data_IF_084560607543
#
_entry.id   IF_084560607543
#
_cell.length_a   1.000
_cell.length_b   1.000
_cell.length_c   1.000
_cell.angle_alpha   90.00
_cell.angle_beta   90.00
_cell.angle_gamma   90.00
#
_symmetry.space_group_name_H-M   'P 1'
#
loop_
_entity.id
_entity.type
_entity.pdbx_description
1 polymer ?
#
# COMPACT_ATOMS: atom_id res chain seq x y z
N UNK A 1 -9.37 13.33 -15.38
CA UNK A 1 -9.79 13.97 -14.16
C UNK A 1 -9.26 13.87 -12.83
N UNK A 2 -8.92 14.46 -11.82
CA UNK A 2 -8.16 14.68 -10.99
C UNK A 2 -9.17 15.07 -10.02
N UNK A 3 -8.72 14.31 -8.76
CA UNK A 3 -9.60 14.42 -6.93
C UNK A 3 -8.60 13.58 -5.95
N UNK A 4 -9.05 15.05 -5.50
CA UNK A 4 -8.20 14.49 -3.97
C UNK A 4 -8.86 13.83 -2.78
N UNK A 5 -7.94 12.86 -1.90
CA UNK A 5 -8.51 12.43 -0.96
C UNK A 5 -7.32 13.26 0.39
N UNK A 6 -8.10 13.88 1.17
CA UNK A 6 -7.43 14.69 2.43
C UNK A 6 -7.40 13.58 3.21
N UNK A 7 -5.92 13.12 4.09
CA UNK A 7 -5.57 12.69 4.96
C UNK A 7 -7.33 13.04 6.16
N UNK A 8 -7.78 14.08 6.60
CA UNK A 8 -8.61 14.47 7.58
C UNK A 8 -10.04 13.91 7.36
N UNK A 9 -9.90 13.42 5.90
CA UNK A 9 -11.28 12.66 5.21
C UNK A 9 -11.17 11.59 5.25
N UNK A 10 -10.62 10.37 5.90
CA UNK A 10 -10.52 8.97 5.63
C UNK A 10 -11.11 8.86 7.10
N UNK A 11 -11.60 7.63 6.93
CA UNK A 11 -12.02 6.72 7.94
C UNK A 11 -10.98 7.08 9.06
N UNK A 12 -11.54 7.09 10.38
CA UNK A 12 -10.53 6.55 11.39
C UNK A 12 -11.24 5.51 12.13
N UNK A 13 -10.37 4.63 13.16
CA UNK A 13 -10.62 3.75 13.97
C UNK A 13 -9.57 3.58 14.98
N UNK A 14 -9.97 3.70 16.76
CA UNK A 14 -8.98 3.55 17.64
C UNK A 14 -9.75 2.71 18.60
N UNK A 15 -9.24 1.67 18.98
CA UNK A 15 -9.14 1.03 19.48
C UNK A 15 -8.29 0.64 21.16
N UNK A 16 -7.51 1.58 20.76
CA UNK A 16 -6.25 1.63 22.33
C UNK A 16 -5.05 0.66 21.73
N UNK A 17 -5.38 -0.57 21.73
CA UNK A 17 -3.85 -1.39 20.85
C UNK A 17 -3.95 -0.84 19.12
N UNK A 18 -4.81 -0.43 18.64
CA UNK A 18 -4.71 0.11 16.77
C UNK A 18 -4.86 1.26 16.91
N UNK A 19 -4.60 1.95 15.95
CA UNK A 19 -5.23 3.11 15.39
C UNK A 19 -4.84 2.97 13.90
N UNK A 20 -6.16 3.42 13.42
CA UNK A 20 -6.44 2.72 11.98
C UNK A 20 -7.10 4.20 11.01
N UNK A 21 -6.60 4.36 9.42
CA UNK A 21 -6.80 5.16 9.27
C UNK A 21 -7.61 4.36 7.85
N UNK A 22 -8.76 4.74 7.29
CA UNK A 22 -9.12 4.11 6.23
C UNK A 22 -9.44 5.28 5.05
N UNK A 23 -8.63 4.74 3.80
CA UNK A 23 -8.60 5.30 2.77
C UNK A 23 -9.81 5.21 1.93
N UNK A 24 -10.43 4.04 2.01
CA UNK A 24 -11.87 3.65 1.56
C UNK A 24 -12.66 2.76 2.49
N UNK A 25 -13.61 2.38 2.06
CA UNK A 25 -15.18 1.76 3.34
C UNK A 25 -14.42 0.55 3.88
N UNK A 26 -14.16 0.51 4.88
CA UNK A 26 -13.46 -0.51 5.54
C UNK A 26 -13.77 -0.75 6.74
N UNK A 27 -14.17 -2.18 7.35
CA UNK A 27 -14.70 -2.82 8.65
C UNK A 27 -16.17 -1.80 8.56
N UNK A 28 -16.45 -1.30 9.77
CA UNK A 28 -17.12 -0.18 10.46
C UNK A 28 -17.35 0.75 9.74
N UNK A 29 -16.77 1.28 8.85
CA UNK A 29 -16.47 2.35 8.65
C UNK A 29 -16.84 2.46 6.89
N UNK A 30 -18.05 3.28 6.53
CA UNK A 30 -19.19 2.95 5.62
C UNK A 30 -19.01 4.48 5.02
N UNK A 31 -18.29 4.71 3.65
CA UNK A 31 -18.71 5.77 2.38
C UNK A 31 -18.82 5.42 1.15
N UNK A 32 -19.81 5.34 0.65
CA UNK A 32 -20.32 4.59 -0.61
C UNK A 32 -19.35 5.60 -2.09
N UNK A 33 -18.81 7.14 -1.70
CA UNK A 33 -18.30 7.52 -2.44
C UNK A 33 -16.67 7.20 -2.42
N UNK A 34 -16.43 6.44 -1.42
CA UNK A 34 -14.82 5.55 -1.20
C UNK A 34 -15.04 4.31 -1.00
N UNK A 35 -15.30 3.28 -1.71
CA UNK A 35 -15.68 2.03 -1.90
C UNK A 35 -14.45 1.27 -2.52
N UNK A 36 -13.22 1.82 -3.28
CA UNK A 36 -12.39 1.86 -4.20
C UNK A 36 -11.59 2.32 -5.06
N UNK A 37 -10.66 2.38 -5.83
CA UNK A 37 -10.49 2.58 -7.20
C UNK A 37 -9.77 2.04 -8.12
N UNK A 38 -10.46 1.24 -9.12
CA UNK A 38 -10.43 0.46 -9.73
C UNK A 38 -10.11 -0.85 -9.20
N UNK A 39 -9.02 -1.48 -9.40
CA UNK A 39 -9.08 -3.02 -8.72
C UNK A 39 -8.54 -2.64 -7.17
N UNK A 40 -8.31 -1.57 -6.48
CA UNK A 40 -7.47 -0.64 -5.41
C UNK A 40 -8.82 -0.56 -4.33
N UNK A 41 -8.94 -1.44 -3.96
CA UNK A 41 -9.92 -1.70 -3.08
C UNK A 41 -9.48 -1.31 -1.45
N UNK A 42 -8.51 -1.38 -0.44
CA UNK A 42 -8.11 -0.88 0.42
C UNK A 42 -6.90 -0.31 1.20
N UNK A 43 -6.43 0.82 1.39
CA UNK A 43 -5.21 1.13 1.85
C UNK A 43 -5.72 1.49 3.45
N UNK A 44 -5.32 0.65 4.60
CA UNK A 44 -5.24 0.92 5.84
C UNK A 44 -3.92 1.43 6.65
N UNK A 45 -3.99 2.35 7.12
CA UNK A 45 -3.00 2.85 7.36
C UNK A 45 -2.96 2.88 9.28
N UNK A 46 -2.03 2.16 9.64
CA UNK A 46 -2.10 1.41 10.69
C UNK A 46 -0.72 1.53 11.34
N UNK A 47 -1.69 1.74 12.78
CA UNK A 47 -0.06 1.94 14.29
C UNK A 47 -0.93 0.69 15.30
N UNK A 48 -0.36 -0.28 15.56
CA UNK A 48 -0.01 -1.20 16.38
C UNK A 48 0.87 -1.00 17.42
N UNK A 49 0.34 -1.19 18.73
CA UNK A 49 0.95 -0.89 20.03
C UNK A 49 1.90 -2.61 20.16
N UNK A 50 2.69 -2.47 21.23
CA UNK A 50 3.85 -3.87 21.52
C UNK A 50 3.05 -4.30 22.03
N UNK A 51 3.32 -5.76 21.35
CA UNK A 51 2.83 -6.65 21.52
C UNK A 51 1.35 -7.44 21.43
N UNK A 52 0.34 -6.58 20.55
CA UNK A 52 -0.32 -6.84 20.11
C UNK A 52 -0.46 -6.83 18.77
N UNK A 53 -1.72 -7.20 17.88
CA UNK A 53 -1.84 -7.17 16.53
C UNK A 53 -3.40 -7.91 16.28
N UNK A 54 -3.45 -8.47 15.39
CA UNK A 54 -4.34 -8.82 14.96
C UNK A 54 -4.34 -10.78 14.65
N UNK A 55 -5.09 -10.86 15.55
CA UNK A 55 -5.24 -12.20 15.61
C UNK A 55 -5.76 -13.22 14.43
N UNK A 56 -6.20 -14.52 14.50
CA UNK A 56 -5.79 -15.39 13.13
C UNK A 56 -7.36 -15.08 12.50
N UNK A 57 -7.40 -14.85 11.60
CA UNK A 57 -8.31 -14.50 10.72
C UNK A 57 -7.98 -14.65 9.45
N UNK A 58 -9.54 -15.03 8.21
CA UNK A 58 -9.30 -15.55 7.46
C UNK A 58 -9.91 -14.69 5.74
N UNK A 59 -9.14 -14.93 4.87
CA UNK A 59 -9.17 -14.25 3.97
C UNK A 59 -9.37 -15.08 2.39
N UNK A 60 -9.92 -14.52 1.37
CA UNK A 60 -10.12 -14.99 0.29
C UNK A 60 -10.35 -14.28 -0.91
N UNK A 61 -9.71 -14.51 -1.86
CA UNK A 61 -9.75 -14.13 -3.46
C UNK A 61 -9.65 -12.59 -3.33
N UNK A 62 -8.22 -12.42 -2.55
CA UNK A 62 -7.73 -10.59 -2.38
C UNK A 62 -6.28 -11.16 -2.74
N UNK A 63 -5.38 -10.01 -2.79
CA UNK A 63 -3.81 -9.70 -3.35
C UNK A 63 -3.73 -8.63 -1.98
N UNK A 64 -3.17 -8.89 -0.99
CA UNK A 64 -2.70 -8.23 0.19
C UNK A 64 -1.61 -8.13 0.47
N UNK A 65 -1.30 -6.87 0.44
CA UNK A 65 0.19 -6.29 0.78
C UNK A 65 0.55 -5.57 1.98
N UNK A 66 1.56 -6.08 2.76
CA UNK A 66 1.69 -5.37 3.61
C UNK A 66 3.50 -4.21 3.22
N UNK A 67 3.24 -3.41 3.74
CA UNK A 67 4.60 -2.02 3.22
C UNK A 67 4.53 -1.12 4.69
N UNK A 68 5.83 -1.58 5.31
CA UNK A 68 5.97 -1.41 6.94
C UNK A 68 6.88 0.14 7.02
N UNK A 69 6.40 0.71 7.19
CA UNK A 69 7.06 2.24 7.30
C UNK A 69 7.97 2.06 8.55
N UNK A 70 7.49 2.12 9.47
CA UNK A 70 7.83 2.22 11.21
C UNK A 70 8.26 0.72 11.94
N UNK A 71 9.01 0.58 12.70
CA UNK A 71 9.12 -0.74 13.23
C UNK A 71 9.15 -2.09 12.47
N UNK A 72 8.22 -3.24 13.19
CA UNK A 72 8.52 -4.56 12.60
C UNK A 72 7.28 -5.17 12.56
N UNK A 73 6.71 -6.17 12.02
CA UNK A 73 5.35 -6.68 11.52
C UNK A 73 5.47 -8.18 11.28
N UNK A 74 5.33 -8.85 12.64
CA UNK A 74 5.56 -10.39 12.21
C UNK A 74 4.03 -10.72 12.01
N UNK A 75 4.31 -11.97 10.62
CA UNK A 75 3.37 -12.66 10.17
C UNK A 75 3.12 -14.49 10.07
N UNK A 76 2.69 -14.39 10.33
CA UNK A 76 2.33 -15.80 10.32
C UNK A 76 1.00 -16.13 9.42
N UNK A 77 0.72 -18.02 9.09
CA UNK A 77 -0.26 -17.70 8.23
C UNK A 77 -0.05 -19.50 7.64
N UNK A 78 -1.28 -19.88 7.48
CA UNK A 78 -1.60 -21.49 7.80
C UNK A 78 -1.17 -22.11 6.07
N UNK A 79 -0.26 -21.72 5.22
CA UNK A 79 0.79 -22.07 4.38
C UNK A 79 1.66 -22.52 5.32
N UNK A 80 2.60 -22.17 6.07
CA UNK A 80 3.47 -22.38 6.66
C UNK A 80 4.63 -21.39 6.73
N UNK A 81 3.86 -20.18 6.34
CA UNK A 81 5.03 -19.06 6.00
C UNK A 81 4.88 -18.33 7.45
N UNK A 82 6.27 -17.85 8.01
CA UNK A 82 6.25 -17.10 9.64
C UNK A 82 7.44 -16.14 8.99
N UNK A 83 7.34 -14.79 8.83
CA UNK A 83 8.15 -13.67 8.73
C UNK A 83 8.35 -12.46 9.80
N UNK A 84 8.86 -11.86 9.41
CA UNK A 84 9.11 -10.32 10.10
C UNK A 84 9.50 -9.37 8.77
N UNK A 85 8.57 -8.92 8.49
CA UNK A 85 8.50 -7.50 7.80
C UNK A 85 9.01 -6.32 8.67
N UNK A 86 9.96 -5.50 7.83
CA UNK A 86 10.55 -4.39 8.39
C UNK A 86 10.28 -3.19 7.13
N UNK A 87 10.94 -1.98 7.50
CA UNK A 87 10.89 -0.79 6.17
C UNK A 87 12.14 -1.47 5.33
N UNK A 88 11.07 -1.08 4.09
CA UNK A 88 12.03 -1.69 2.81
C UNK A 88 11.57 -2.96 2.21
N UNK A 89 10.93 -3.37 3.30
CA UNK A 89 10.14 -5.25 3.08
C UNK A 89 8.95 -4.42 2.12
N UNK A 90 8.17 -5.47 0.94
CA UNK A 90 6.80 -5.41 0.47
C UNK A 90 6.39 -7.36 0.83
N UNK A 91 5.94 -6.84 1.13
CA UNK A 91 5.28 -9.21 1.75
C UNK A 91 4.14 -8.95 0.62
N UNK A 92 4.08 -9.66 0.13
CA UNK A 92 2.18 -10.09 -0.30
C UNK A 92 2.06 -11.08 0.01
N UNK A 93 0.49 -11.60 0.08
CA UNK A 93 0.41 -12.93 0.00
C UNK A 93 -1.15 -12.54 -1.02
N UNK A 94 -1.40 -13.71 -1.65
CA UNK A 94 -2.02 -13.99 -2.16
C UNK A 94 -3.21 -15.05 -1.64
N UNK A 95 -4.34 -14.55 -1.16
CA UNK A 95 -5.37 -15.22 -0.60
C UNK A 95 -6.11 -16.33 -1.36
N UNK A 96 -6.48 -16.27 -2.19
CA UNK A 96 -6.34 -17.57 -3.36
C UNK A 96 -7.88 -18.23 -2.94
N UNK A 97 -7.87 -19.31 -2.91
CA UNK A 97 -8.96 -20.57 -2.34
C UNK A 97 -9.20 -20.02 -1.21
N UNK A 98 -8.19 -19.62 -0.55
CA UNK A 98 -8.55 -19.53 1.17
C UNK A 98 -7.24 -19.07 2.21
N UNK A 99 -6.90 -18.45 2.83
CA UNK A 99 -5.59 -18.24 3.87
C UNK A 99 -6.23 -17.88 5.31
N UNK A 100 -5.43 -18.30 5.86
CA UNK A 100 -5.53 -18.06 7.39
C UNK A 100 -4.24 -17.33 8.05
N UNK A 101 -4.36 -15.80 8.57
CA UNK A 101 -3.09 -15.19 9.19
C UNK A 101 -3.57 -14.67 10.01
N UNK A 102 -2.25 -14.46 10.57
CA UNK A 102 -2.27 -12.96 11.99
C UNK A 102 -1.03 -12.43 11.61
N UNK A 103 -1.05 -10.86 12.25
CA UNK A 103 -0.23 -9.91 12.36
C UNK A 103 -0.34 -9.47 13.43
N UNK A 104 1.44 -9.26 13.85
CA UNK A 104 1.49 -8.62 15.15
C UNK A 104 2.67 -7.63 15.23
N UNK A 105 2.81 -7.06 15.98
CA UNK A 105 3.73 -6.13 16.51
C UNK A 105 4.64 -6.81 17.09
N UNK A 106 5.74 -6.89 16.53
CA UNK A 106 6.99 -7.69 16.25
C UNK A 106 7.96 -7.32 17.54
N UNK A 107 8.10 -5.84 17.86
CA UNK A 107 9.12 -5.00 18.84
C UNK A 107 8.45 -5.28 20.18
N UNK A 108 9.13 -5.14 20.90
CA UNK A 108 8.93 -5.36 22.60
C UNK A 108 8.81 -3.60 23.37
N UNK A 109 8.99 -2.63 22.36
CA UNK A 109 8.78 -1.07 22.53
C UNK A 109 8.47 -0.41 21.49
N UNK A 110 7.58 0.46 21.09
CA UNK A 110 7.51 1.02 20.27
C UNK A 110 6.30 0.32 19.08
N UNK A 111 5.56 1.92 18.29
CA UNK A 111 4.32 1.22 17.54
C UNK A 111 4.90 0.79 16.40
N UNK A 112 4.46 -0.57 15.90
CA UNK A 112 4.65 -0.62 14.33
C UNK A 112 3.71 0.02 13.25
N UNK A 113 4.22 0.77 12.88
CA UNK A 113 3.19 1.51 11.34
C UNK A 113 3.67 1.18 10.26
N UNK A 114 2.55 0.86 9.39
CA UNK A 114 2.59 0.11 8.31
C UNK A 114 1.36 0.49 7.33
N UNK A 115 1.72 0.42 6.32
CA UNK A 115 0.26 0.26 5.24
C UNK A 115 -0.39 -1.31 5.07
N UNK A 116 -1.45 -1.40 5.52
CA UNK A 116 -2.16 -2.36 4.71
C UNK A 116 -3.00 -2.13 3.56
N UNK A 117 -2.91 -2.88 2.23
CA UNK A 117 -3.17 -3.00 0.93
C UNK A 117 -3.95 -3.96 0.06
N UNK A 118 -4.87 -4.03 -0.24
CA UNK A 118 -5.85 -4.81 -0.91
C UNK A 118 -6.36 -4.46 -2.42
N UNK A 119 -5.70 -5.32 -2.97
CA UNK A 119 -5.72 -5.30 -4.49
C UNK A 119 -6.97 -6.74 -5.05
N UNK A 120 -7.97 -6.78 -5.77
CA UNK A 120 -9.11 -7.11 -6.19
C UNK A 120 -8.30 -7.97 -7.11
N UNK A 121 -8.13 -9.46 -7.41
CA UNK A 121 -7.80 -9.98 -7.85
C UNK A 121 -8.40 -10.28 -9.53
N UNK A 122 -7.53 -10.65 -10.74
CA UNK A 122 -7.87 -10.59 -12.01
C UNK A 122 -9.08 -12.37 -12.14
N UNK A 123 -8.55 -12.64 -11.45
CA UNK A 123 -9.13 -14.42 -11.27
C UNK A 123 -9.14 -14.76 -9.91
N UNK A 124 -10.38 -15.90 -9.63
CA UNK A 124 -10.74 -16.30 -8.16
C UNK A 124 -10.42 -17.47 -8.38
N UNK A 125 -9.96 -17.89 -6.91
CA UNK A 125 -9.75 -19.65 -6.42
C UNK A 125 -9.02 -20.10 -7.45
N UNK A 126 -7.78 -18.73 -7.11
CA UNK A 126 -6.56 -19.16 -7.23
C UNK A 126 -5.66 -19.82 -6.29
N UNK A 127 -4.19 -20.46 -6.58
CA UNK A 127 -3.69 -21.21 -5.08
C UNK A 127 -3.03 -20.01 -4.63
N UNK A 128 -3.21 -20.07 -3.06
CA UNK A 128 -2.86 -18.81 -2.20
C UNK A 128 -1.18 -19.23 -2.34
N UNK A 129 -0.71 -17.74 -2.04
CA UNK A 129 0.80 -18.23 -2.26
C UNK A 129 0.98 -16.60 -1.24
N UNK A 130 2.32 -16.66 -1.06
CA UNK A 130 2.82 -15.95 -0.16
C UNK A 130 4.70 -15.28 -1.10
N UNK A 131 5.02 -14.00 -1.12
CA UNK A 131 6.03 -13.53 -1.44
C UNK A 131 6.54 -12.18 -0.34
N UNK A 132 8.15 -12.38 -0.41
CA UNK A 132 8.29 -11.20 0.64
C UNK A 132 10.11 -10.86 -0.24
N UNK A 133 9.86 -9.68 -0.45
CA UNK A 133 11.17 -9.06 -1.42
C UNK A 133 11.48 -7.83 -0.54
N UNK A 134 12.51 -7.35 -0.05
CA UNK A 134 13.54 -5.97 0.42
C UNK A 134 13.66 -5.22 -1.15
N UNK A 135 13.71 -4.30 -0.90
CA UNK A 135 14.12 -2.82 -1.95
C UNK A 135 14.30 -1.63 -0.79
N UNK A 136 15.84 -1.87 -1.42
CA UNK A 136 16.65 -0.54 -0.71
C UNK A 136 16.23 0.81 -0.91
N UNK A 137 16.30 1.65 0.10
CA UNK A 137 16.19 2.99 0.21
C UNK A 137 16.66 4.25 -1.61
N UNK A 138 18.18 3.36 -1.46
CA UNK A 138 18.70 3.86 -2.40
C UNK A 138 18.08 3.69 -4.15
N UNK A 139 16.78 2.29 -4.23
CA UNK A 139 16.42 2.35 -5.07
C UNK A 139 15.17 2.53 -5.54
N UNK A 140 15.17 3.46 -4.23
CA UNK A 140 13.71 4.66 -4.50
C UNK A 140 13.53 5.57 -4.17
N UNK A 141 15.18 6.42 -3.64
CA UNK A 141 15.36 7.52 -4.37
C UNK A 141 15.61 8.17 -5.33
N UNK A 142 14.54 9.09 -5.61
CA UNK A 142 14.63 10.36 -6.65
C UNK A 142 13.87 9.71 -8.19
N UNK A 143 13.03 7.96 -7.53
CA UNK A 143 12.60 7.31 -9.10
C UNK A 143 11.45 6.20 -8.39
N UNK A 144 10.54 6.67 -9.25
CA UNK A 144 9.61 5.43 -8.94
C UNK A 144 10.54 3.70 -9.24
N UNK A 145 10.70 3.28 -7.83
CA UNK A 145 10.82 1.69 -8.11
C UNK A 145 9.51 0.97 -8.03
N UNK A 146 9.56 0.46 -8.99
CA UNK A 146 8.19 -1.20 -9.43
C UNK A 146 8.48 -2.08 -8.05
N UNK A 147 7.41 -2.06 -7.31
CA UNK A 147 7.62 -3.43 -6.03
C UNK A 147 6.49 -4.36 -6.15
N UNK A 148 5.60 -4.18 -6.99
CA UNK A 148 4.59 -5.17 -7.25
C UNK A 148 4.02 -4.89 -8.64
N UNK A 149 3.97 -6.20 -9.61
CA UNK A 149 3.48 -6.27 -10.73
C UNK A 149 2.97 -7.90 -11.16
N UNK A 150 2.38 -8.26 -11.77
CA UNK A 150 1.82 -9.42 -12.65
C UNK A 150 2.91 -10.38 -12.98
N UNK A 151 3.95 -9.82 -13.07
CA UNK A 151 4.91 -10.35 -14.04
C UNK A 151 6.19 -11.31 -13.07
N UNK A 152 6.24 -10.04 -11.93
CA UNK A 152 7.31 -9.89 -10.93
C UNK A 152 8.61 -9.24 -11.64
N UNK A 153 8.33 -8.65 -13.21
CA UNK A 153 9.38 -7.72 -13.89
C UNK A 153 10.19 -7.03 -12.19
N UNK A 154 11.59 -6.60 -12.61
CA UNK A 154 12.43 -5.91 -12.40
C UNK A 154 12.48 -6.51 -10.74
N UNK A 155 12.61 -7.34 -10.73
CA UNK A 155 12.20 -7.72 -8.99
C UNK A 155 11.33 -7.47 -7.88
N UNK A 156 10.08 -7.38 -8.41
CA UNK A 156 9.06 -6.59 -8.45
C UNK A 156 8.42 -8.25 -7.20
N UNK A 157 7.36 -7.82 -6.49
CA UNK A 157 6.86 -8.72 -6.05
C UNK A 157 5.46 -8.85 -6.98
N UNK A 158 4.77 -10.91 -6.99
CA UNK A 158 4.23 -10.83 -8.26
C UNK A 158 2.74 -10.64 -7.64
N UNK A 159 1.91 -9.89 -8.18
CA UNK A 159 0.05 -10.31 -7.67
C UNK A 159 -0.28 -10.53 -9.01
N UNK A 160 -1.57 -11.15 -8.81
CA UNK A 160 -2.52 -11.44 -9.97
C UNK A 160 -3.75 -10.71 -10.24
N UNK A 161 -3.33 -9.61 -10.80
CA UNK A 161 -3.83 -8.26 -11.42
C UNK A 161 -2.87 -7.45 -12.28
N UNK A 162 -4.24 -6.82 -13.30
CA UNK A 162 -3.08 -6.02 -14.39
C UNK A 162 -3.06 -4.81 -13.57
N UNK A 163 -2.03 -4.62 -12.37
CA UNK A 163 -1.72 -3.35 -11.81
C UNK A 163 -0.50 -3.26 -11.63
N UNK A 164 0.11 -2.36 -11.21
CA UNK A 164 1.55 -2.21 -11.13
C UNK A 164 1.39 -0.95 -9.57
N UNK A 165 2.80 -1.44 -8.92
CA UNK A 165 2.79 -0.71 -7.40
C UNK A 165 4.13 -0.38 -7.85
N UNK A 166 4.34 1.21 -7.45
CA UNK A 166 5.51 1.29 -7.12
C UNK A 166 5.60 2.41 -5.53
N UNK A 167 7.02 2.80 -5.13
CA UNK A 167 7.52 3.35 -4.31
C UNK A 167 8.51 4.41 -4.74
N UNK A 168 8.21 5.24 -4.19
CA UNK A 168 9.50 6.32 -4.14
C UNK A 168 9.78 7.33 -3.10
N UNK A 169 10.52 7.53 -2.90
CA UNK A 169 11.65 8.34 -2.06
C UNK A 169 11.81 10.15 -3.06
N UNK A 170 11.40 10.88 -2.29
CA UNK A 170 11.80 12.15 -2.82
C UNK A 170 11.76 13.23 -1.73
N UNK A 171 12.60 14.32 -2.14
CA UNK A 171 13.46 15.00 -1.16
C UNK A 171 13.59 16.33 -2.23
N UNK A 172 13.85 17.27 -1.58
CA UNK A 172 14.19 18.47 -2.19
C UNK A 172 13.44 18.86 -4.27
N UNK A 173 15.00 18.75 -4.55
CA UNK A 173 14.96 19.09 -6.33
C UNK A 173 14.83 17.60 -6.89
N UNK A 174 14.41 16.28 -6.22
CA UNK A 174 14.36 15.38 -6.94
C UNK A 174 13.22 15.32 -7.68
N UNK A 175 13.02 14.76 -8.79
CA UNK A 175 11.20 14.50 -9.14
C UNK A 175 11.64 13.00 -10.22
N UNK A 176 10.20 12.56 -9.91
CA UNK A 176 9.64 11.35 -11.22
C UNK A 176 8.77 11.29 -11.68
N UNK A 177 8.58 10.66 -12.81
CA UNK A 177 7.40 10.50 -13.91
C UNK A 177 7.34 9.51 -14.18
N UNK A 178 5.85 9.47 -14.18
CA UNK A 178 5.08 7.89 -14.50
C UNK A 178 4.33 8.03 -15.72
N UNK A 179 4.79 7.77 -16.64
CA UNK A 179 3.30 7.94 -17.93
C UNK A 179 2.47 6.66 -17.72
N UNK A 180 1.63 7.27 -18.41
CA UNK A 180 0.27 6.31 -18.44
C UNK A 180 -0.36 5.81 -19.49
N UNK A 181 -0.96 4.41 -19.68
CA UNK A 181 -0.58 4.14 -21.06
C UNK A 181 -2.52 4.76 -20.92
N UNK A 182 -2.75 4.66 -22.26
CA UNK A 182 -4.41 5.13 -22.61
C UNK A 182 -5.74 3.99 -21.94
N UNK A 183 -6.59 5.01 -20.79
CA UNK A 183 -7.58 3.83 -20.41
C UNK A 183 -6.83 3.47 -19.13
N UNK A 184 -5.82 4.01 -18.60
CA UNK A 184 -5.52 3.56 -17.57
C UNK A 184 -5.35 4.71 -16.47
N UNK A 185 -5.57 4.46 -15.14
CA UNK A 185 -5.58 5.60 -14.12
C UNK A 185 -4.71 5.59 -13.14
N UNK A 186 -4.84 6.38 -12.24
CA UNK A 186 -3.65 6.42 -11.34
C UNK A 186 -3.98 6.62 -9.97
N UNK A 187 -3.76 6.41 -9.00
CA UNK A 187 -3.83 6.66 -7.29
C UNK A 187 -2.10 6.60 -6.72
N UNK A 188 -1.89 7.70 -6.16
CA UNK A 188 -1.20 8.67 -5.43
C UNK A 188 -1.61 8.16 -3.70
N UNK A 189 -0.29 7.35 -3.18
CA UNK A 189 -1.11 7.86 -1.95
C UNK A 189 0.66 8.43 -0.88
N UNK A 190 0.35 9.75 -0.23
CA UNK A 190 1.89 9.57 0.55
C UNK A 190 1.46 9.40 1.70
N UNK A 191 2.70 8.55 2.09
CA UNK A 191 3.33 7.84 2.88
C UNK A 191 3.94 8.75 4.40
N UNK A 192 4.60 9.23 3.41
CA UNK A 192 5.26 10.14 4.66
C UNK A 192 5.60 11.56 4.03
N UNK A 193 5.83 12.53 4.79
CA UNK A 193 6.08 13.93 4.73
C UNK A 193 5.60 14.56 3.33
N UNK A 194 5.48 15.51 2.42
CA UNK A 194 4.85 16.35 1.47
C UNK A 194 5.69 16.22 0.53
N UNK A 195 4.49 16.46 -0.87
CA UNK A 195 4.75 16.38 -1.91
C UNK A 195 4.10 16.73 -3.19
N UNK A 196 4.24 17.67 -3.91
CA UNK A 196 3.61 17.93 -4.98
C UNK A 196 3.11 16.54 -6.65
N UNK A 197 1.34 16.37 -6.50
CA UNK A 197 1.90 15.76 -7.61
C UNK A 197 0.80 16.71 -8.96
N UNK A 198 1.19 16.72 -10.02
CA UNK A 198 0.84 17.32 -10.97
C UNK A 198 0.37 19.07 -10.70
N UNK A 199 1.33 19.34 -9.45
CA UNK A 199 0.92 20.67 -8.53
C UNK A 199 0.09 20.54 -7.86
N UNK A 200 -0.35 19.52 -7.59
CA UNK A 200 -1.10 19.27 -6.24
C UNK A 200 -0.51 19.55 -4.97
N UNK A 201 -0.52 20.14 -4.07
CA UNK A 201 0.09 19.73 -2.91
C UNK A 201 -0.49 18.66 -1.95
N UNK A 202 0.29 17.86 -1.35
CA UNK A 202 -0.28 16.71 -0.94
C UNK A 202 0.71 16.48 0.34
N UNK A 203 0.07 16.30 1.24
CA UNK A 203 0.69 15.70 2.98
C UNK A 203 0.77 14.37 3.32
N UNK A 204 1.45 13.74 4.04
CA UNK A 204 1.54 12.64 4.60
C UNK A 204 -0.11 11.85 4.76
N UNK A 205 -0.93 11.25 4.37
CA UNK A 205 -2.08 10.72 4.19
C UNK A 205 -2.50 10.90 3.24
N UNK A 206 -2.64 11.76 2.47
CA UNK A 206 -3.58 12.59 1.13
C UNK A 206 -3.05 11.32 0.28
N UNK A 207 -4.12 11.44 -0.87
CA UNK A 207 -4.00 10.93 -1.73
C UNK A 207 -4.64 11.46 -2.94
N UNK A 208 -4.17 10.91 -4.36
CA UNK A 208 -4.52 12.03 -5.27
C UNK A 208 -5.02 10.79 -6.38
N UNK A 209 -6.02 10.82 -7.30
CA UNK A 209 -6.89 9.68 -7.89
C UNK A 209 -6.73 10.55 -9.42
N UNK A 210 -6.56 9.94 -10.40
CA UNK A 210 -6.92 9.98 -11.71
C UNK A 210 -6.96 9.17 -12.65
N UNK A 211 -7.82 9.80 -13.61
CA UNK A 211 -7.61 9.01 -14.98
C UNK A 211 -7.83 10.18 -15.97
N UNK A 212 -7.77 9.55 -17.26
CA UNK A 212 -7.97 10.94 -18.49
C UNK A 212 -6.24 11.25 -18.69
N UNK A 213 -5.28 10.93 -17.61
CA UNK A 213 -3.85 11.59 -17.93
C UNK A 213 -3.26 10.82 -18.83
N UNK A 214 -2.02 11.85 -19.40
CA UNK A 214 -0.93 11.26 -20.14
C UNK A 214 0.35 10.79 -19.41
N UNK A 215 0.51 11.64 -17.88
CA UNK A 215 1.32 11.11 -17.34
C UNK A 215 1.05 11.90 -15.43
N UNK A 216 1.64 11.04 -14.62
CA UNK A 216 2.18 11.92 -12.85
C UNK A 216 3.46 12.31 -12.66
N UNK A 217 3.33 13.36 -12.15
CA UNK A 217 4.95 14.10 -11.88
C UNK A 217 4.53 14.50 -10.51
N UNK A 218 5.68 14.00 -9.84
CA UNK A 218 5.79 14.03 -8.22
C UNK A 218 7.19 14.89 -8.24
N UNK A 219 6.89 16.42 -7.31
CA UNK A 219 7.85 17.05 -7.65
C UNK A 219 8.04 17.75 -6.27
N UNK A 220 9.47 18.47 -6.00
CA UNK A 220 9.00 19.05 -4.79
C UNK A 220 8.89 18.60 -3.16
N UNK A 221 9.32 17.48 -2.57
CA UNK A 221 9.61 16.47 -2.26
C UNK A 221 10.07 17.18 -0.82
N UNK A 222 9.63 17.13 0.25
CA UNK A 222 10.37 17.20 2.04
C UNK A 222 10.16 15.68 2.63
N UNK A 223 11.36 14.91 2.24
CA UNK A 223 10.84 14.42 3.19
C UNK A 223 10.15 12.62 2.49
N UNK A 224 9.50 13.06 1.24
CA UNK A 224 8.62 12.08 0.83
C UNK A 224 8.71 10.77 0.93
N UNK A 225 8.07 10.11 0.92
CA UNK A 225 7.59 8.74 0.88
C UNK A 225 6.39 8.32 0.45
N UNK A 226 6.14 7.56 -1.01
CA UNK A 226 5.06 8.09 -1.95
C UNK A 226 4.99 6.43 -2.40
N UNK A 227 3.93 6.03 -2.51
CA UNK A 227 3.38 4.51 -3.26
C UNK A 227 2.35 5.48 -4.45
N UNK A 228 2.56 4.80 -5.72
CA UNK A 228 1.83 4.95 -7.00
C UNK A 228 1.05 3.58 -7.56
N UNK A 229 0.00 3.61 -7.20
CA UNK A 229 -0.98 2.61 -7.67
C UNK A 229 -0.84 3.00 -9.46
N UNK A 230 -0.42 2.35 -10.44
CA UNK A 230 -1.44 2.57 -12.04
C UNK A 230 -1.84 0.86 -12.43
N UNK A 231 -3.49 1.25 -12.28
CA UNK A 231 -4.66 0.36 -12.34
C UNK A 231 -5.09 0.48 -13.80
N UNK A 232 -5.80 -0.59 -14.09
CA UNK A 232 -6.27 -1.10 -15.90
C UNK A 232 -7.91 -0.12 -14.98
#
# INVERSE_FOLDING_TARGET
MIELRRAGERGHTNHGWLDSFHSFSFADYYDPRHMGFGSLRVINEDRIQPGTGFGTHGHRDMEIISYVLEGALAHKDSMGNGSTIVPGDVQRMSAGTGVRHSEFNHEQAGVTHFLQIWIEPSARGIAPGYEQKHFESAAKRGRLRLIASPDGREGSVTIHQDALLYAALIDGAERAVHSLAAGRRVYVHVARGEISANAEPLAAGDALKASGIAQIVLENGRQAEVLLFDLA
#
